data_IF_665862432861
#
_entry.id   IF_665862432861
#
_cell.length_a   1.000
_cell.length_b   1.000
_cell.length_c   1.000
_cell.angle_alpha   90.00
_cell.angle_beta   90.00
_cell.angle_gamma   90.00
#
_symmetry.space_group_name_H-M   'P 1'
#
loop_
_entity.id
_entity.type
_entity.pdbx_description
1 polymer ?
#
# COMPACT_ATOMS: atom_id res chain seq x y z
N UNK A 1 -5.44 9.01 25.18
CA UNK A 1 -4.58 8.06 24.42
C UNK A 1 -3.29 8.51 25.04
N UNK A 2 -2.54 7.30 25.65
CA UNK A 2 -1.42 7.31 25.78
C UNK A 2 0.10 8.61 25.15
N UNK A 3 0.40 8.89 26.07
CA UNK A 3 1.31 9.92 25.28
C UNK A 3 2.72 9.09 24.16
N UNK A 4 2.92 9.45 23.33
CA UNK A 4 3.27 8.72 22.03
C UNK A 4 5.27 9.62 22.28
N UNK A 5 6.26 8.46 22.37
CA UNK A 5 7.40 8.62 21.91
C UNK A 5 7.58 9.93 20.47
N UNK A 6 7.19 9.38 19.53
CA UNK A 6 7.15 10.24 18.50
C UNK A 6 5.60 9.75 17.50
N UNK A 7 5.35 10.72 16.48
CA UNK A 7 4.45 10.61 15.71
C UNK A 7 4.16 8.93 15.05
N UNK A 8 5.33 8.02 14.81
CA UNK A 8 5.20 7.01 14.12
C UNK A 8 4.24 6.15 15.39
N UNK A 9 4.22 6.39 16.64
CA UNK A 9 3.53 5.65 17.13
C UNK A 9 1.76 5.93 17.27
N UNK A 10 1.92 6.42 15.98
CA UNK A 10 0.19 7.23 15.92
C UNK A 10 -0.50 6.50 14.48
N UNK A 11 0.74 5.63 14.26
CA UNK A 11 -0.16 5.25 12.84
C UNK A 11 -0.88 3.64 12.94
N UNK A 12 -1.58 3.98 12.40
CA UNK A 12 -3.05 2.46 12.70
C UNK A 12 -3.74 3.09 13.80
N UNK A 13 -4.43 1.87 13.96
CA UNK A 13 -6.15 2.54 14.98
C UNK A 13 -6.82 3.12 14.18
N UNK A 14 -6.82 3.31 13.19
CA UNK A 14 -7.73 4.05 12.01
C UNK A 14 -9.18 3.95 12.30
N UNK A 15 -10.05 4.55 12.35
CA UNK A 15 -11.53 4.37 12.47
C UNK A 15 -12.31 3.72 11.46
N UNK A 16 -12.86 2.64 12.02
CA UNK A 16 -14.18 2.14 11.35
C UNK A 16 -15.33 2.94 10.84
N UNK A 17 -15.51 3.23 9.96
CA UNK A 17 -17.21 4.37 9.54
C UNK A 17 -17.88 3.87 8.85
N UNK A 18 -19.39 3.88 9.51
CA UNK A 18 -20.36 2.87 8.63
C UNK A 18 -20.90 4.03 7.78
N UNK A 19 -21.18 3.66 6.47
CA UNK A 19 -21.60 4.11 5.15
C UNK A 19 -23.38 4.30 5.63
N UNK A 20 -24.01 5.60 5.50
CA UNK A 20 -25.54 5.85 5.53
C UNK A 20 -26.14 5.94 4.42
N UNK A 21 -25.66 6.66 4.14
CA UNK A 21 -26.63 7.11 2.61
C UNK A 21 -26.27 6.13 1.62
N UNK A 22 -24.96 6.47 0.96
CA UNK A 22 -24.90 5.61 0.13
C UNK A 22 -24.86 3.68 -0.11
N UNK A 23 -25.09 3.72 1.39
CA UNK A 23 -25.55 1.99 1.45
C UNK A 23 -27.22 1.68 1.69
N UNK A 24 -27.77 2.76 1.74
CA UNK A 24 -28.90 2.94 2.20
C UNK A 24 -29.77 2.07 1.58
N UNK A 25 -30.76 1.03 1.76
CA UNK A 25 -31.75 0.29 1.13
C UNK A 25 -30.70 -1.16 0.98
N UNK A 26 -29.39 -1.18 1.46
CA UNK A 26 -28.69 -2.87 1.23
C UNK A 26 -28.97 -3.17 2.41
N UNK A 27 -29.18 -4.94 2.32
CA UNK A 27 -29.55 -5.48 3.20
C UNK A 27 -28.09 -5.90 4.43
N UNK A 28 -27.34 -5.15 4.13
CA UNK A 28 -25.75 -5.48 4.63
C UNK A 28 -25.35 -3.74 5.31
N UNK A 29 -24.64 -3.97 6.75
CA UNK A 29 -23.58 -3.18 7.00
C UNK A 29 -22.54 -3.27 6.04
N UNK A 30 -22.38 -1.95 5.36
CA UNK A 30 -21.04 -1.46 4.87
C UNK A 30 -20.47 0.24 5.77
N UNK A 31 -19.09 -0.72 6.18
CA UNK A 31 -18.61 0.67 6.91
C UNK A 31 -17.38 0.31 6.44
N UNK A 32 -16.26 1.26 6.57
CA UNK A 32 -14.78 2.17 6.02
C UNK A 32 -14.06 1.75 6.74
N UNK A 33 -12.93 0.86 6.64
CA UNK A 33 -11.57 1.35 7.12
C UNK A 33 -11.10 2.70 6.46
N UNK A 34 -10.99 3.66 7.88
CA UNK A 34 -10.54 5.16 7.25
C UNK A 34 -8.82 5.08 7.63
N UNK A 35 -8.12 4.49 6.11
CA UNK A 35 -6.70 4.76 6.20
C UNK A 35 -6.06 6.19 6.00
N UNK A 36 -7.20 6.73 5.59
CA UNK A 36 -6.32 8.18 5.34
C UNK A 36 -6.45 9.24 6.56
N UNK A 37 -6.96 8.47 7.69
CA UNK A 37 -6.69 8.69 9.50
C UNK A 37 -5.07 8.42 9.93
N UNK A 38 -4.27 7.98 9.32
CA UNK A 38 -2.84 7.48 9.20
C UNK A 38 -2.26 9.18 9.14
N UNK A 39 -1.61 9.44 10.20
CA UNK A 39 -0.55 10.29 10.26
C UNK A 39 -0.04 11.32 8.86
N UNK A 40 0.01 10.27 7.43
CA UNK A 40 0.08 11.21 6.61
C UNK A 40 -0.92 10.69 5.22
N UNK A 41 -1.88 10.33 6.39
CA UNK A 41 -3.21 10.46 5.22
C UNK A 41 -3.22 8.99 4.67
N UNK A 42 -2.43 8.04 4.47
CA UNK A 42 -2.52 6.47 4.04
C UNK A 42 -2.03 5.37 4.47
N UNK A 43 -2.49 4.52 3.87
CA UNK A 43 -2.72 2.87 4.41
C UNK A 43 -0.94 2.61 4.22
N UNK A 44 -0.26 3.43 3.51
CA UNK A 44 1.17 3.09 3.34
C UNK A 44 1.98 3.53 4.56
N UNK A 45 1.34 4.67 5.45
CA UNK A 45 2.11 4.77 6.54
C UNK A 45 2.59 3.74 7.59
N UNK A 46 1.85 2.40 7.12
CA UNK A 46 1.71 1.37 7.82
C UNK A 46 2.80 0.72 7.64
N UNK A 47 3.32 0.47 6.09
CA UNK A 47 4.55 -0.74 5.23
C UNK A 47 5.48 0.13 5.67
N UNK A 48 5.66 1.36 5.53
CA UNK A 48 6.76 2.18 5.73
C UNK A 48 7.37 2.47 6.85
N UNK A 49 7.05 2.25 7.75
CA UNK A 49 7.19 2.10 9.48
C UNK A 49 7.48 0.51 9.51
N UNK A 50 6.75 -0.62 8.93
CA UNK A 50 7.23 -1.56 9.30
C UNK A 50 8.07 -2.29 8.58
N UNK A 51 8.33 -2.05 7.15
CA UNK A 51 9.34 -2.42 6.29
C UNK A 51 10.80 -2.16 6.68
N UNK A 52 10.82 -0.82 7.35
CA UNK A 52 12.24 0.07 7.97
C UNK A 52 12.31 -0.68 9.27
N UNK A 53 11.34 -1.31 10.13
CA UNK A 53 11.56 -1.43 11.54
C UNK A 53 12.09 -3.20 11.02
N UNK A 54 11.64 -3.75 10.14
CA UNK A 54 11.89 -4.89 9.82
C UNK A 54 13.40 -4.89 9.19
N UNK A 55 13.84 -3.92 8.76
CA UNK A 55 15.20 -3.87 7.89
C UNK A 55 16.26 -3.62 9.34
N UNK A 56 15.92 -2.47 10.61
CA UNK A 56 16.05 -2.58 11.24
C UNK A 56 16.73 -3.91 12.41
N UNK A 57 15.65 -4.92 12.29
CA UNK A 57 15.86 -5.61 13.32
C UNK A 57 16.96 -6.81 12.43
N UNK A 58 16.78 -6.83 11.44
CA UNK A 58 17.51 -7.33 10.34
C UNK A 58 18.75 -7.09 10.55
N UNK A 59 19.32 -6.15 10.84
CA UNK A 59 20.48 -5.69 10.49
C UNK A 59 20.66 -5.33 9.33
N UNK A 60 19.67 -4.96 8.56
CA UNK A 60 19.77 -4.72 7.03
C UNK A 60 19.72 -3.31 7.01
N UNK A 61 19.15 -2.39 8.29
CA UNK A 61 19.86 -0.48 8.14
C UNK A 61 20.22 -0.54 9.49
N UNK A 62 21.17 0.42 9.02
CA UNK A 62 21.96 0.91 10.37
C UNK A 62 21.62 2.88 10.02
N UNK A 63 22.26 3.10 10.99
CA UNK A 63 22.33 4.86 11.12
C UNK A 63 22.69 5.33 10.05
N UNK A 64 23.84 4.49 9.40
CA UNK A 64 24.40 4.74 7.66
C UNK A 64 23.73 4.66 6.93
N UNK A 65 22.82 3.88 6.95
CA UNK A 65 22.18 2.94 5.57
C UNK A 65 21.42 3.72 5.06
N UNK A 66 21.35 4.13 3.61
CA UNK A 66 20.94 4.88 2.62
C UNK A 66 19.11 4.23 1.82
N UNK A 67 18.30 4.23 2.09
CA UNK A 67 17.27 3.97 2.17
C UNK A 67 17.12 4.14 0.55
N UNK A 68 16.48 3.51 -0.47
CA UNK A 68 16.42 3.87 -1.93
C UNK A 68 14.61 3.32 -2.17
N UNK A 69 13.99 3.98 -2.94
CA UNK A 69 12.69 2.82 -2.98
C UNK A 69 11.91 3.95 -4.36
N UNK A 70 11.89 3.17 -5.29
CA UNK A 70 11.35 3.33 -6.82
C UNK A 70 9.59 3.82 -6.68
N UNK A 71 9.29 5.01 -6.24
CA UNK A 71 8.39 5.50 -5.87
C UNK A 71 7.99 6.52 -5.98
N UNK A 72 6.39 7.06 -6.27
CA UNK A 72 6.43 8.85 -6.34
C UNK A 72 5.00 8.90 -5.42
N UNK A 73 4.12 7.36 -4.90
CA UNK A 73 2.99 7.56 -4.28
C UNK A 73 3.14 7.02 -2.74
N UNK A 74 2.06 7.00 -2.69
CA UNK A 74 1.65 7.47 -0.92
C UNK A 74 2.83 6.40 -0.36
N UNK A 75 3.87 5.14 -0.75
CA UNK A 75 4.85 4.57 -0.25
C UNK A 75 6.09 5.59 -0.06
N UNK A 76 6.38 6.13 -1.11
CA UNK A 76 7.18 7.28 -0.95
C UNK A 76 7.06 8.59 0.27
N UNK A 77 5.98 9.16 0.74
CA UNK A 77 5.28 10.12 1.52
C UNK A 77 5.69 8.84 2.83
N UNK A 78 5.05 7.76 3.34
CA UNK A 78 5.21 7.06 4.16
C UNK A 78 6.68 7.01 5.08
N UNK A 79 7.71 6.28 3.65
CA UNK A 79 9.09 5.97 3.83
C UNK A 79 10.06 7.69 4.30
N UNK A 80 9.34 8.77 3.47
CA UNK A 80 10.29 9.58 4.17
C UNK A 80 9.79 10.48 5.08
N UNK A 81 8.72 10.01 6.06
CA UNK A 81 8.43 10.51 6.64
C UNK A 81 8.94 9.56 8.10
N UNK A 82 9.12 8.42 8.03
CA UNK A 82 9.54 7.40 8.33
C UNK A 82 10.88 7.81 8.72
N UNK A 83 11.68 8.01 7.67
CA UNK A 83 12.93 8.07 7.02
C UNK A 83 13.52 9.97 8.44
N UNK A 84 12.68 10.92 8.06
CA UNK A 84 12.82 12.31 8.73
C UNK A 84 12.53 11.85 10.26
N UNK A 85 12.00 10.90 10.77
CA UNK A 85 11.74 10.39 11.91
C UNK A 85 12.53 9.67 12.71
N UNK A 86 12.94 8.93 12.10
CA UNK A 86 14.07 7.88 12.50
C UNK A 86 15.76 8.40 12.03
N UNK A 87 15.60 9.50 11.34
CA UNK A 87 17.34 9.89 10.98
C UNK A 87 17.91 9.25 9.86
N UNK A 88 17.24 8.41 9.25
CA UNK A 88 17.79 8.01 8.07
C UNK A 88 17.67 9.07 6.22
N UNK A 89 18.66 8.37 5.35
CA UNK A 89 19.19 8.61 4.47
C UNK A 89 18.05 8.38 3.55
N UNK A 90 17.06 8.92 2.72
CA UNK A 90 16.15 8.33 1.47
C UNK A 90 16.44 8.92 0.51
N UNK A 91 16.33 8.18 -0.99
CA UNK A 91 16.65 8.43 -2.40
C UNK A 91 15.15 8.03 -2.42
N UNK A 92 14.06 8.90 -3.55
CA UNK A 92 12.97 8.72 -3.98
C UNK A 92 13.48 8.44 -5.83
N UNK A 93 13.55 7.37 -6.33
CA UNK A 93 13.41 7.68 -7.86
C UNK A 93 11.90 7.11 -8.44
N UNK A 94 11.96 8.53 -9.49
CA UNK A 94 10.51 8.41 -10.03
C UNK A 94 10.35 9.30 -11.46
N UNK A 95 9.90 8.87 -11.93
CA UNK A 95 9.81 9.48 -13.81
C UNK A 95 9.36 10.98 -13.52
N UNK A 96 9.69 12.47 -13.57
CA UNK A 96 9.40 13.49 -14.05
C UNK A 96 8.29 13.57 -13.87
N UNK A 97 7.38 13.39 -14.88
CA UNK A 97 6.26 13.51 -15.41
C UNK A 97 5.32 13.80 -14.09
N UNK A 98 6.12 13.29 -12.67
CA UNK A 98 5.31 13.29 -11.45
C UNK A 98 5.10 14.82 -11.16
N UNK A 99 3.19 14.81 -10.36
CA UNK A 99 3.19 16.49 -10.31
C UNK A 99 4.28 17.04 -8.86
N UNK A 100 4.15 18.46 -9.44
CA UNK A 100 5.41 19.54 -8.74
C UNK A 100 5.06 19.40 -7.22
N UNK A 101 3.82 19.64 -6.89
CA UNK A 101 3.44 19.33 -5.20
C UNK A 101 3.81 17.49 -4.62
N UNK A 102 3.23 17.03 -5.36
CA UNK A 102 4.17 15.38 -4.65
C UNK A 102 5.24 15.90 -4.66
N UNK A 103 6.50 15.94 -5.59
CA UNK A 103 7.60 16.55 -5.50
C UNK A 103 8.22 17.15 -4.57
N UNK A 104 7.37 18.63 -4.11
CA UNK A 104 7.77 19.41 -2.87
C UNK A 104 7.13 18.44 -1.81
N UNK A 105 6.22 18.14 -1.67
CA UNK A 105 5.99 17.35 -0.29
C UNK A 105 7.27 16.21 0.07
N UNK A 106 7.97 15.43 -0.93
CA UNK A 106 8.45 14.70 -0.37
C UNK A 106 9.84 15.24 -0.23
N UNK A 107 10.67 16.55 -1.13
CA UNK A 107 11.75 17.20 -0.45
C UNK A 107 11.16 17.92 0.48
N UNK A 108 10.72 18.23 1.11
CA UNK A 108 10.26 18.66 2.62
C UNK A 108 10.20 17.91 3.71
N UNK A 109 9.77 16.70 3.48
CA UNK A 109 10.27 15.42 4.31
C UNK A 109 11.55 15.42 4.17
N UNK A 110 12.55 15.83 3.65
CA UNK A 110 13.87 15.72 3.55
C UNK A 110 14.76 14.70 2.74
N UNK A 111 13.70 13.92 1.64
CA UNK A 111 14.26 12.77 0.83
C UNK A 111 14.94 13.61 -0.43
N UNK A 112 16.18 12.92 -0.65
CA UNK A 112 16.48 13.19 -2.42
C UNK A 112 15.36 12.45 -3.33
N UNK A 113 15.31 13.21 -4.57
CA UNK A 113 14.59 12.73 -5.17
C UNK A 113 15.51 12.75 -6.86
N UNK A 114 15.46 11.48 -7.39
CA UNK A 114 16.28 11.27 -8.21
C UNK A 114 15.29 10.84 -9.34
N UNK A 115 15.13 11.87 -10.46
CA UNK A 115 14.12 12.01 -11.22
C UNK A 115 14.91 10.96 -12.82
N UNK A 116 13.86 10.44 -13.28
CA UNK A 116 14.05 9.86 -14.28
C UNK A 116 13.21 10.05 -15.54
N UNK A 117 13.60 9.89 -16.98
CA UNK A 117 12.61 10.36 -18.25
C UNK A 117 10.79 9.64 -17.89
N UNK A 118 10.32 10.19 -18.14
CA UNK A 118 8.92 10.38 -18.34
C UNK A 118 8.64 9.17 -19.29
N UNK A 119 9.43 9.09 -20.42
CA UNK A 119 9.04 8.42 -22.02
C UNK A 119 9.26 6.73 -20.92
N UNK A 120 9.94 6.18 -19.77
CA UNK A 120 10.87 5.05 -19.32
C UNK A 120 9.73 4.57 -18.16
N UNK A 121 8.62 5.87 -17.92
CA UNK A 121 7.68 5.08 -16.75
C UNK A 121 8.49 4.80 -15.31
N UNK A 122 7.31 3.84 -14.49
CA UNK A 122 8.09 3.31 -13.44
C UNK A 122 9.26 2.21 -13.73
N UNK A 123 9.45 1.90 -14.51
CA UNK A 123 10.68 0.91 -15.60
C UNK A 123 11.96 1.37 -15.32
N UNK A 124 12.02 2.56 -15.94
CA UNK A 124 13.15 3.40 -15.51
C UNK A 124 13.44 3.78 -14.19
N UNK A 125 12.43 3.95 -12.94
CA UNK A 125 12.88 4.76 -11.69
C UNK A 125 12.86 3.70 -11.32
N UNK A 126 12.40 2.30 -11.23
CA UNK A 126 12.79 1.02 -10.68
C UNK A 126 14.84 0.62 -10.96
N UNK A 127 14.68 0.80 -12.33
CA UNK A 127 16.22 0.47 -13.17
C UNK A 127 16.88 1.67 -12.36
N UNK A 128 16.51 2.91 -11.71
CA UNK A 128 17.91 3.51 -11.17
C UNK A 128 18.26 3.11 -10.07
N UNK A 129 16.49 2.74 -9.25
CA UNK A 129 16.54 2.57 -7.78
C UNK A 129 18.14 1.26 -7.62
N UNK A 130 18.09 0.21 -8.23
CA UNK A 130 18.67 -0.59 -8.21
C UNK A 130 20.21 -0.23 -9.39
N UNK A 131 20.16 0.81 -10.01
CA UNK A 131 21.90 1.43 -10.67
C UNK A 131 22.48 1.84 -8.57
N UNK A 132 21.40 2.90 -8.39
CA UNK A 132 21.89 3.60 -7.21
C UNK A 132 22.16 2.41 -6.06
N UNK A 133 21.33 1.43 -5.82
CA UNK A 133 21.87 0.39 -4.45
C UNK A 133 23.37 -0.59 -5.01
N UNK A 134 23.70 -0.44 -6.17
CA UNK A 134 24.96 -0.76 -6.69
C UNK A 134 26.03 0.29 -6.69
N UNK A 135 25.82 1.53 -6.58
CA UNK A 135 27.00 2.81 -6.50
C UNK A 135 26.94 3.29 -5.36
N UNK A 136 26.15 3.20 -4.39
CA UNK A 136 25.87 3.56 -2.52
C UNK A 136 26.03 2.44 -2.16
N UNK A 137 27.20 2.31 -0.99
CA UNK A 137 27.67 1.60 -0.14
C UNK A 137 26.93 1.61 1.03
N UNK A 138 26.12 0.02 1.45
CA UNK A 138 25.51 0.23 2.37
C UNK A 138 23.66 0.97 2.02
N UNK A 139 23.28 0.34 1.40
CA UNK A 139 22.25 1.39 0.16
C UNK A 139 20.99 -0.35 0.57
N UNK A 140 20.16 0.27 0.63
CA UNK A 140 18.97 -0.63 0.57
C UNK A 140 17.17 -0.53 0.43
N UNK A 141 17.14 -1.15 -0.36
CA UNK A 141 15.86 -1.02 -1.14
C UNK A 141 14.74 -2.17 -0.29
N UNK A 142 13.70 -1.40 0.36
CA UNK A 142 11.86 -1.99 0.83
C UNK A 142 11.67 -3.08 0.00
N UNK A 143 11.36 -2.36 -1.65
CA UNK A 143 10.88 -3.46 -2.07
C UNK A 143 8.99 -3.88 -1.80
N UNK A 144 8.25 -2.61 -1.44
CA UNK A 144 7.27 -2.78 -1.20
C UNK A 144 6.37 -4.05 -2.17
N UNK A 145 6.33 -4.56 -2.78
CA UNK A 145 5.76 -5.57 -3.78
C UNK A 145 6.36 -6.47 -3.34
N UNK A 146 7.35 -7.53 -2.82
CA UNK A 146 7.85 -8.41 -2.51
C UNK A 146 8.33 -8.68 -0.82
N UNK A 147 8.31 -7.55 0.09
CA UNK A 147 8.93 -7.44 1.37
C UNK A 147 7.81 -8.29 2.05
N UNK A 148 7.71 -9.02 2.93
CA UNK A 148 7.04 -9.66 3.52
C UNK A 148 6.29 -8.80 4.89
N UNK A 149 7.22 -8.09 5.33
CA UNK A 149 6.53 -7.22 6.83
C UNK A 149 5.91 -5.94 6.02
N UNK A 150 5.27 -6.04 4.53
CA UNK A 150 3.98 -5.35 4.38
C UNK A 150 2.82 -6.38 3.85
N UNK A 151 2.69 -7.38 4.23
CA UNK A 151 1.34 -8.19 4.70
C UNK A 151 1.32 -8.25 5.77
N UNK A 152 2.79 -8.85 6.99
CA UNK A 152 2.30 -9.13 7.71
C UNK A 152 2.12 -7.72 8.45
N UNK A 153 2.54 -6.60 8.51
CA UNK A 153 2.01 -5.68 9.34
C UNK A 153 0.23 -5.39 9.26
N UNK A 154 -0.22 -6.07 7.91
CA UNK A 154 -1.63 -5.79 7.92
C UNK A 154 -2.05 -7.10 8.66
N UNK A 155 -1.24 -8.35 8.98
CA UNK A 155 -1.87 -9.33 9.62
C UNK A 155 -1.79 -8.75 11.42
N UNK A 156 -0.94 -8.62 11.86
CA UNK A 156 -0.72 -7.47 13.01
C UNK A 156 -1.48 -6.81 13.65
N UNK A 157 -2.07 -5.72 12.81
CA UNK A 157 -2.65 -5.15 12.88
C UNK A 157 -3.96 -4.23 12.47
N UNK A 158 -4.17 -3.86 11.25
CA UNK A 158 -5.41 -3.79 9.76
C UNK A 158 -6.23 -4.65 10.44
N UNK A 159 -5.88 -6.46 10.60
CA UNK A 159 -6.51 -7.39 10.57
C UNK A 159 -7.97 -7.25 12.06
N UNK A 160 -6.90 -7.42 12.95
CA UNK A 160 -7.16 -7.44 14.31
C UNK A 160 -7.96 -5.98 14.67
N UNK A 161 -7.46 -4.83 13.88
CA UNK A 161 -8.22 -3.49 13.74
C UNK A 161 -9.69 -4.19 13.82
N UNK A 162 -10.12 -4.69 12.09
CA UNK A 162 -10.84 -4.81 11.93
C UNK A 162 -11.59 -6.09 12.65
N UNK A 163 -11.18 -6.97 12.85
CA UNK A 163 -12.03 -7.65 13.90
C UNK A 163 -12.22 -7.56 15.45
N UNK A 164 -11.51 -6.84 15.86
CA UNK A 164 -12.19 -6.16 17.49
C UNK A 164 -13.28 -5.04 17.06
N UNK A 165 -12.90 -4.03 16.10
CA UNK A 165 -14.06 -2.70 15.87
C UNK A 165 -15.42 -3.72 15.48
N UNK A 166 -15.54 -4.82 14.77
CA UNK A 166 -16.65 -5.86 14.52
C UNK A 166 -17.27 -6.63 15.04
N UNK A 167 -16.76 -6.40 16.63
CA UNK A 167 -16.98 -7.46 17.79
C UNK A 167 -16.82 -8.83 16.62
N UNK A 168 -16.06 -9.08 15.97
CA UNK A 168 -15.43 -10.69 15.46
C UNK A 168 -16.81 -10.60 14.29
N UNK A 169 -17.60 -9.68 14.02
CA UNK A 169 -18.90 -10.38 13.14
C UNK A 169 -18.17 -9.66 11.60
N UNK A 170 -17.06 -8.82 11.16
CA UNK A 170 -17.50 -9.00 10.19
C UNK A 170 -17.24 -10.16 8.84
N UNK A 171 -18.05 -10.02 7.79
CA UNK A 171 -18.16 -10.79 6.95
C UNK A 171 -17.30 -11.04 5.58
N UNK A 172 -17.42 -9.75 4.78
CA UNK A 172 -16.43 -9.44 3.82
C UNK A 172 -15.60 -8.31 4.18
N UNK A 173 -14.31 -8.41 3.39
CA UNK A 173 -13.66 -7.36 3.01
C UNK A 173 -13.81 -7.44 1.53
N UNK A 174 -13.72 -5.88 1.36
CA UNK A 174 -13.23 -5.38 -0.31
C UNK A 174 -11.94 -4.76 -0.15
N UNK A 175 -11.31 -4.70 -1.08
CA UNK A 175 -9.80 -4.40 -0.79
C UNK A 175 -9.19 -4.00 -2.36
N UNK A 176 -9.17 -2.87 -2.76
CA UNK A 176 -8.46 -2.71 -4.21
C UNK A 176 -7.10 -2.63 -4.07
N UNK A 177 -6.58 -4.08 -5.07
CA UNK A 177 -4.96 -4.25 -4.78
C UNK A 177 -4.31 -3.13 -5.69
N UNK A 178 -3.65 -3.04 -4.60
CA UNK A 178 -2.09 -2.32 -5.25
C UNK A 178 -0.59 -3.59 -5.13
N UNK A 179 -0.50 -3.28 -3.99
CA UNK A 179 0.54 -4.18 -3.77
C UNK A 179 0.10 -5.74 -3.08
N UNK A 180 -0.77 -6.22 -2.78
CA UNK A 180 -1.85 -7.36 -2.26
C UNK A 180 -1.31 -7.18 -0.34
N UNK A 181 -0.58 -6.62 -0.42
CA UNK A 181 -0.44 -6.71 0.97
C UNK A 181 -1.50 -6.70 2.21
N UNK A 182 -2.57 -5.90 1.79
CA UNK A 182 -3.82 -5.46 3.15
C UNK A 182 -4.41 -6.69 3.14
N UNK A 183 -5.17 -7.25 1.22
CA UNK A 183 -6.03 -8.22 1.14
C UNK A 183 -5.33 -9.47 1.88
N UNK A 184 -4.05 -9.66 1.43
CA UNK A 184 -3.38 -10.99 2.24
C UNK A 184 -3.27 -10.84 3.36
N UNK A 185 -2.83 -9.79 4.20
CA UNK A 185 -2.53 -10.20 5.65
C UNK A 185 -3.98 -9.76 6.41
N UNK A 186 -5.28 -9.07 6.16
CA UNK A 186 -6.46 -9.21 6.68
C UNK A 186 -6.89 -10.89 6.29
N UNK A 187 -7.19 -10.98 5.19
CA UNK A 187 -7.87 -12.22 4.92
C UNK A 187 -7.05 -13.74 5.26
N UNK A 188 -5.83 -13.71 5.77
CA UNK A 188 -5.44 -14.62 5.89
C UNK A 188 -5.23 -15.13 7.41
N UNK A 189 -5.24 -13.60 8.53
CA UNK A 189 -5.91 -13.81 9.98
C UNK A 189 -7.33 -13.58 10.30
N UNK A 190 -7.85 -13.29 9.34
CA UNK A 190 -9.29 -13.51 9.54
C UNK A 190 -9.89 -14.98 8.99
N UNK A 191 -10.04 -15.56 7.83
CA UNK A 191 -10.38 -16.55 7.45
C UNK A 191 -9.87 -17.70 8.67
N UNK A 192 -8.42 -17.44 9.68
CA UNK A 192 -8.28 -18.73 10.42
C UNK A 192 -9.28 -18.30 11.17
N UNK A 193 -9.83 -17.21 11.60
CA UNK A 193 -11.01 -16.99 12.93
C UNK A 193 -12.55 -17.70 12.11
N UNK A 194 -12.65 -16.79 10.96
CA UNK A 194 -14.07 -17.11 10.49
C UNK A 194 -13.99 -17.58 9.09
N UNK A 195 -14.41 -19.47 9.12
CA UNK A 195 -14.53 -19.71 7.76
C UNK A 195 -15.14 -19.14 6.67
N UNK A 196 -16.35 -18.93 6.93
CA UNK A 196 -17.22 -18.00 6.05
C UNK A 196 -16.78 -16.89 5.94
N UNK A 197 -15.64 -16.36 6.31
CA UNK A 197 -15.16 -14.71 5.66
C UNK A 197 -14.95 -14.76 4.21
N UNK A 198 -15.39 -13.45 3.15
CA UNK A 198 -14.88 -13.50 2.17
C UNK A 198 -13.76 -12.52 1.76
N UNK A 199 -13.13 -12.57 0.99
CA UNK A 199 -12.13 -11.73 0.97
C UNK A 199 -12.10 -11.27 -0.54
N UNK A 200 -12.65 -10.19 -0.76
CA UNK A 200 -13.03 -9.66 -2.18
C UNK A 200 -11.73 -8.99 -3.19
N UNK A 201 -11.02 -8.73 -3.64
CA UNK A 201 -10.18 -7.96 -4.26
C UNK A 201 -10.93 -6.97 -5.76
N UNK A 202 -10.37 -5.61 -5.67
CA UNK A 202 -10.74 -4.45 -6.42
C UNK A 202 -9.61 -4.52 -7.81
N UNK A 203 -9.85 -4.48 -8.83
CA UNK A 203 -8.73 -3.87 -9.37
C UNK A 203 -9.04 -2.79 -11.03
N UNK A 204 -8.95 -2.31 -11.30
CA UNK A 204 -9.36 -1.76 -12.81
C UNK A 204 -9.49 -2.55 -14.03
N UNK A 205 -10.54 -2.09 -14.42
CA UNK A 205 -11.54 -2.91 -15.46
C UNK A 205 -10.16 -3.00 -16.54
N UNK A 206 -9.69 -1.43 -17.21
CA UNK A 206 -8.58 -1.09 -18.03
C UNK A 206 -7.30 -1.92 -18.09
N UNK A 207 -7.14 -2.92 -16.94
CA UNK A 207 -5.80 -3.35 -16.30
C UNK A 207 -5.80 -5.19 -15.09
N UNK A 208 -6.80 -5.60 -16.03
CA UNK A 208 -7.59 -6.67 -15.25
C UNK A 208 -6.37 -7.61 -14.65
N UNK A 209 -5.54 -7.91 -14.43
CA UNK A 209 -4.12 -8.81 -14.10
C UNK A 209 -4.36 -9.74 -13.51
N UNK A 210 -5.30 -9.03 -12.09
CA UNK A 210 -5.06 -10.67 -11.29
C UNK A 210 -6.55 -11.33 -11.78
N UNK A 211 -7.35 -10.80 -12.45
CA UNK A 211 -8.65 -11.68 -13.07
C UNK A 211 -8.32 -12.52 -14.20
N UNK A 212 -7.38 -11.98 -15.62
CA UNK A 212 -6.08 -12.86 -16.32
C UNK A 212 -5.43 -13.91 -15.59
N UNK A 213 -4.92 -13.70 -14.76
CA UNK A 213 -3.97 -14.69 -13.76
C UNK A 213 -4.99 -15.87 -12.75
N UNK A 214 -6.18 -15.47 -12.35
CA UNK A 214 -6.86 -16.56 -12.19
C UNK A 214 -7.65 -17.78 -12.96
N UNK A 215 -7.94 -17.12 -13.91
CA UNK A 215 -8.94 -17.45 -15.68
C UNK A 215 -7.61 -18.11 -16.57
N UNK A 216 -6.27 -18.19 -15.72
CA UNK A 216 -5.32 -18.79 -17.10
C UNK A 216 -5.90 -17.89 -18.40
N UNK A 217 -5.76 -16.78 -18.36
CA UNK A 217 -5.65 -15.71 -19.89
C UNK A 217 -4.47 -15.43 -19.71
N UNK A 218 -3.47 -14.92 -20.92
CA UNK A 218 -2.91 -13.82 -20.80
C UNK A 218 -2.93 -13.13 -20.01
N UNK A 219 -1.79 -12.45 -19.42
CA UNK A 219 -1.76 -10.89 -18.72
C UNK A 219 -1.55 -9.63 -19.44
N UNK A 220 -2.44 -8.77 -19.80
CA UNK A 220 -2.56 -7.82 -20.37
C UNK A 220 -2.68 -6.72 -19.63
N UNK A 221 -1.54 -6.42 -18.85
CA UNK A 221 -1.82 -4.74 -18.11
C UNK A 221 -2.04 -3.84 -19.49
N UNK A 222 -3.05 -3.01 -18.88
CA UNK A 222 -3.23 -1.19 -19.91
C UNK A 222 -3.73 0.03 -18.93
N UNK A 223 -3.31 0.81 -19.13
CA UNK A 223 -3.02 1.79 -18.74
C UNK A 223 -4.74 2.57 -17.99
N UNK A 224 -4.73 3.08 -16.72
CA UNK A 224 -5.82 3.34 -16.08
C UNK A 224 -5.61 4.74 -15.40
N UNK A 225 -6.84 5.29 -14.55
CA UNK A 225 -7.02 6.69 -14.03
C UNK A 225 -7.03 6.21 -12.29
N UNK A 226 -6.83 5.29 -11.71
CA UNK A 226 -7.53 4.45 -10.35
C UNK A 226 -5.76 4.52 -9.68
N UNK A 227 -5.34 5.44 -9.11
CA UNK A 227 -4.40 5.64 -8.39
C UNK A 227 -4.49 4.73 -7.50
N UNK A 228 -2.69 3.82 -7.30
CA UNK A 228 -2.48 3.85 -5.95
C UNK A 228 -2.72 1.56 -5.81
N UNK A 229 -3.81 1.61 -7.03
CA UNK A 229 -4.22 -0.10 -7.25
C UNK A 229 -3.68 -0.21 -9.09
N UNK A 230 -3.66 -1.79 -9.52
CA UNK A 230 -3.45 -2.17 -10.65
C UNK A 230 -1.88 -1.80 -11.47
N UNK A 231 -0.89 -2.84 -10.30
CA UNK A 231 0.22 -2.56 -10.60
C UNK A 231 0.84 -3.21 -12.49
N UNK A 232 0.22 -3.64 -12.95
CA UNK A 232 0.15 -3.80 -14.07
C UNK A 232 0.47 -5.45 -14.32
N UNK A 233 1.03 -6.19 -12.98
CA UNK A 233 1.43 -7.53 -12.34
C UNK A 233 0.57 -7.98 -11.64
N UNK A 234 1.11 -9.08 -10.50
CA UNK A 234 0.34 -9.83 -9.69
C UNK A 234 1.88 -9.64 -8.44
N UNK A 235 1.75 -8.77 -7.68
CA UNK A 235 2.53 -8.59 -6.67
C UNK A 235 2.93 -9.86 -5.61
N UNK A 236 4.05 -10.11 -5.50
CA UNK A 236 4.32 -11.65 -4.66
C UNK A 236 3.66 -11.76 -3.48
N UNK A 237 3.37 -10.52 -2.69
CA UNK A 237 2.71 -10.37 -1.30
C UNK A 237 1.36 -9.99 -1.87
N UNK A 238 0.68 -10.53 -2.98
CA UNK A 238 -0.59 -10.98 -3.37
C UNK A 238 -0.30 -12.65 -2.93
N UNK A 239 -1.41 -13.38 -2.55
CA UNK A 239 -1.34 -14.43 -2.42
C UNK A 239 -2.60 -14.89 -2.57
N UNK A 240 -3.31 -15.32 -3.95
CA UNK A 240 -4.25 -15.59 -4.70
C UNK A 240 -5.22 -16.82 -4.33
N UNK A 241 -5.03 -17.80 -3.02
CA UNK A 241 -5.45 -18.76 -2.97
C UNK A 241 -6.36 -18.11 -1.62
N UNK A 242 -6.48 -16.95 -1.10
CA UNK A 242 -7.19 -16.14 -0.33
C UNK A 242 -7.95 -15.61 -0.55
N UNK A 243 -8.15 -14.83 -1.97
CA UNK A 243 -9.45 -13.87 -2.78
C UNK A 243 -10.32 -15.16 -3.07
N UNK A 244 -11.30 -14.83 -2.81
CA UNK A 244 -13.13 -15.43 -2.84
C UNK A 244 -13.28 -14.78 -3.94
N UNK A 245 -13.06 -13.58 -4.79
CA UNK A 245 -13.66 -13.06 -6.12
C UNK A 245 -13.09 -11.58 -6.04
N UNK A 246 -13.05 -11.45 -7.53
CA UNK A 246 -12.32 -10.28 -8.11
C UNK A 246 -13.69 -9.88 -8.72
N UNK A 247 -13.53 -8.06 -8.63
CA UNK A 247 -14.51 -7.45 -9.00
C UNK A 247 -13.52 -6.62 -10.08
N UNK A 248 -13.75 -6.54 -11.17
CA UNK A 248 -13.32 -4.87 -12.02
C UNK A 248 -14.50 -4.00 -11.82
N UNK A 249 -13.17 -2.76 -11.27
CA UNK A 249 -13.80 -1.20 -11.28
C UNK A 249 -13.69 -0.69 -12.80
N UNK A 250 -14.62 0.41 -13.41
CA UNK A 250 -14.25 1.24 -14.27
C UNK A 250 -13.41 2.72 -13.58
N UNK A 251 -12.65 3.59 -14.58
CA UNK A 251 -12.34 4.76 -14.13
C UNK A 251 -13.53 5.65 -13.59
N UNK A 252 -14.74 5.95 -14.51
CA UNK A 252 -15.95 6.33 -14.13
C UNK A 252 -16.22 6.01 -13.27
N UNK A 253 -17.17 4.75 -12.72
CA UNK A 253 -17.35 4.19 -11.40
C UNK A 253 -16.64 4.57 -10.17
N UNK A 254 -15.16 4.81 -10.56
CA UNK A 254 -14.66 4.50 -9.22
C UNK A 254 -14.59 6.34 -8.73
N UNK A 255 -14.24 7.36 -9.77
CA UNK A 255 -14.20 8.61 -9.58
C UNK A 255 -15.84 8.78 -9.01
N UNK A 256 -17.00 8.29 -9.83
CA UNK A 256 -18.14 8.57 -9.52
C UNK A 256 -18.11 8.31 -8.07
N UNK A 257 -18.02 6.91 -7.35
CA UNK A 257 -17.99 6.61 -6.36
C UNK A 257 -17.21 7.82 -5.26
N UNK A 258 -16.18 7.81 -5.39
CA UNK A 258 -15.32 9.13 -4.82
C UNK A 258 -15.68 10.11 -4.66
N UNK A 259 -17.06 10.84 -5.31
CA UNK A 259 -17.88 11.85 -4.73
C UNK A 259 -18.80 12.30 -3.99
N UNK A 260 -19.41 10.99 -3.95
CA UNK A 260 -20.61 10.92 -3.44
C UNK A 260 -20.05 11.06 -1.81
#
# INVERSE_FOLDING_TARGET
MPIHDNILGTIGRTPLVKLQRISAGLPATVAVKAEFFNPLGSVKDRIGAAMIEAGEKEGRITPKTTIIEPTSGNTGIALAFVAAAKGYKLILTMPESMSLERRTLLALLGAKLELTPATEGMKGAIARAEALAKEIPNSWIPQQFKNPANPAIHKKTTAEEIWSDTDGKVDILVSAVGTGGTITGVAEVIKGRKKSFQAIAVEPKDSPVISQTRSGQPVKPGPHKIQGTGAGFVPDNLHLDIVDEVITVSNDEAFAMARR
#
